data_IF_312872694622
#
_entry.id   IF_312872694622
#
_cell.length_a   1.000
_cell.length_b   1.000
_cell.length_c   1.000
_cell.angle_alpha   90.00
_cell.angle_beta   90.00
_cell.angle_gamma   90.00
#
_symmetry.space_group_name_H-M   'P 1'
#
loop_
_entity.id
_entity.type
_entity.pdbx_description
1 polymer ?
#
# COMPACT_ATOMS: atom_id res chain seq x y z
N UNK A 1 43.51 5.36 -29.76
CA UNK A 1 42.51 5.96 -30.21
C UNK A 1 41.39 5.72 -29.22
N UNK A 2 40.94 6.23 -28.24
CA UNK A 2 40.04 5.57 -27.58
C UNK A 2 38.88 5.52 -27.82
N UNK A 3 38.13 4.14 -27.07
CA UNK A 3 36.78 3.76 -27.57
C UNK A 3 35.85 4.05 -26.63
N UNK A 4 34.67 5.23 -26.70
CA UNK A 4 34.18 5.50 -26.39
C UNK A 4 32.82 4.91 -25.73
N UNK A 5 33.06 4.76 -24.17
CA UNK A 5 31.49 3.92 -24.08
C UNK A 5 30.18 4.57 -24.72
N UNK A 6 29.44 2.84 -24.79
CA UNK A 6 28.02 3.52 -24.99
C UNK A 6 27.69 3.95 -23.91
N UNK A 7 26.95 5.67 -23.73
CA UNK A 7 26.16 6.21 -23.27
C UNK A 7 25.09 5.94 -23.33
N UNK A 8 24.20 6.10 -21.90
CA UNK A 8 22.69 5.93 -21.91
C UNK A 8 21.98 7.07 -22.63
N UNK A 9 21.28 6.30 -23.90
CA UNK A 9 20.19 6.95 -24.80
C UNK A 9 19.04 7.99 -24.06
N UNK A 10 19.02 8.92 -23.39
CA UNK A 10 17.68 9.15 -22.86
C UNK A 10 16.92 10.24 -24.18
N UNK A 11 16.12 9.15 -24.28
CA UNK A 11 14.75 9.40 -25.00
C UNK A 11 14.13 10.87 -24.41
N UNK A 12 13.97 11.73 -25.07
CA UNK A 12 13.18 13.15 -24.82
C UNK A 12 11.90 12.90 -25.34
N UNK A 13 11.04 12.75 -24.02
CA UNK A 13 9.79 12.26 -24.43
C UNK A 13 9.10 13.73 -24.14
N UNK A 14 7.79 13.99 -25.75
CA UNK A 14 7.32 15.36 -25.39
C UNK A 14 6.31 14.77 -25.01
N UNK A 15 5.31 16.26 -24.48
CA UNK A 15 4.32 16.82 -23.65
C UNK A 15 3.20 16.19 -23.47
N UNK A 16 2.85 15.91 -24.86
CA UNK A 16 2.11 15.23 -25.64
C UNK A 16 1.72 13.55 -24.67
N UNK A 17 2.80 13.26 -24.65
CA UNK A 17 3.44 11.40 -24.48
C UNK A 17 2.63 11.49 -23.13
N UNK A 18 2.96 12.17 -22.02
CA UNK A 18 2.56 12.29 -20.91
C UNK A 18 0.87 12.87 -20.57
N UNK A 19 0.48 13.73 -21.34
CA UNK A 19 -0.84 14.10 -21.67
C UNK A 19 -2.16 12.74 -22.03
N UNK A 20 -1.66 12.00 -23.14
CA UNK A 20 -1.69 10.65 -22.95
C UNK A 20 -1.88 9.75 -22.04
N UNK A 21 -1.20 9.38 -21.51
CA UNK A 21 -1.21 8.97 -20.01
C UNK A 21 -1.70 9.43 -18.80
N UNK A 22 -2.25 10.55 -18.69
CA UNK A 22 -3.52 11.03 -17.39
C UNK A 22 -3.76 10.33 -16.88
N UNK A 23 -4.18 9.78 -15.67
CA UNK A 23 -4.83 8.94 -14.91
C UNK A 23 -6.20 9.48 -14.83
N UNK A 24 -7.24 9.12 -14.95
CA UNK A 24 -8.37 9.87 -14.55
C UNK A 24 -9.07 9.63 -13.79
N UNK A 25 -9.17 10.65 -12.28
CA UNK A 25 -9.74 10.08 -10.82
C UNK A 25 -11.13 9.67 -10.90
N UNK A 26 -11.16 8.37 -10.64
CA UNK A 26 -12.04 7.53 -10.74
C UNK A 26 -12.21 6.57 -9.36
N UNK A 27 -11.76 6.87 -8.11
CA UNK A 27 -11.44 5.99 -7.11
C UNK A 27 -12.37 6.63 -6.64
N UNK A 28 -13.40 7.07 -6.27
CA UNK A 28 -14.43 7.34 -5.12
C UNK A 28 -14.42 6.14 -3.66
N UNK A 29 -14.94 7.00 -2.79
CA UNK A 29 -14.86 6.13 -1.22
C UNK A 29 -15.52 4.58 -1.27
N UNK A 30 -16.88 4.37 -1.99
CA UNK A 30 -16.83 2.77 -2.16
C UNK A 30 -15.29 2.13 -2.65
N UNK A 31 -15.40 2.83 -4.12
CA UNK A 31 -13.88 2.01 -5.18
C UNK A 31 -12.83 1.88 -3.55
N UNK A 32 -12.44 2.45 -2.95
CA UNK A 32 -11.16 2.97 -2.10
C UNK A 32 -11.51 1.52 -0.90
N UNK A 33 -12.87 1.63 -0.47
CA UNK A 33 -12.93 0.88 0.43
C UNK A 33 -13.17 -0.62 -0.04
N UNK A 34 -13.58 -0.95 -1.28
CA UNK A 34 -13.62 -2.53 -1.90
C UNK A 34 -12.54 -3.36 -1.60
N UNK A 35 -11.03 -2.08 -2.28
CA UNK A 35 -9.93 -2.22 -2.61
C UNK A 35 -9.42 -2.72 -1.46
N UNK A 36 -9.66 -1.67 -0.19
CA UNK A 36 -9.17 -2.24 1.14
C UNK A 36 -9.83 -3.44 1.68
N UNK A 37 -11.09 -3.69 1.46
CA UNK A 37 -11.54 -4.71 2.12
C UNK A 37 -11.03 -6.21 1.34
N UNK A 38 -10.91 -6.10 -0.03
CA UNK A 38 -10.63 -7.17 -1.10
C UNK A 38 -8.90 -7.70 -0.85
N UNK A 39 -8.34 -6.56 -0.39
CA UNK A 39 -6.86 -6.92 0.25
C UNK A 39 -6.83 -7.59 1.12
N UNK A 40 -7.27 -7.03 2.26
CA UNK A 40 -7.61 -7.97 3.45
C UNK A 40 -8.50 -9.15 3.67
N UNK A 41 -9.40 -9.66 3.25
CA UNK A 41 -10.20 -10.73 3.01
C UNK A 41 -9.59 -11.72 2.44
N UNK A 42 -8.34 -11.66 1.93
CA UNK A 42 -7.36 -12.56 0.90
C UNK A 42 -5.98 -12.91 1.43
N UNK A 43 -5.77 -12.20 2.81
CA UNK A 43 -4.75 -12.24 3.87
C UNK A 43 -5.83 -13.59 4.60
N UNK A 44 -6.34 -13.00 5.48
CA UNK A 44 -6.67 -13.61 5.85
C UNK A 44 -7.40 -14.98 5.84
N UNK A 45 -7.66 -15.35 4.96
CA UNK A 45 -8.20 -16.68 4.47
C UNK A 45 -6.58 -17.54 4.36
N UNK A 46 -5.47 -16.88 3.95
CA UNK A 46 -4.32 -17.39 4.18
C UNK A 46 -3.84 -17.67 5.75
N UNK A 47 -4.02 -16.70 6.58
CA UNK A 47 -3.85 -16.25 7.63
C UNK A 47 -4.78 -17.37 9.00
N UNK A 48 -5.78 -18.11 9.05
CA UNK A 48 -6.86 -19.01 9.36
C UNK A 48 -6.60 -20.51 9.10
N UNK A 49 -6.23 -20.45 7.72
CA UNK A 49 -5.13 -21.83 7.45
C UNK A 49 -4.07 -22.12 7.79
N UNK A 50 -3.33 -21.32 7.91
CA UNK A 50 -1.94 -21.51 8.49
C UNK A 50 -1.79 -21.54 10.29
N UNK A 51 -2.90 -20.62 10.72
CA UNK A 51 -2.48 -20.63 11.92
C UNK A 51 -3.46 -21.50 12.83
N UNK A 52 -4.74 -22.11 12.24
CA UNK A 52 -5.15 -23.46 12.99
C UNK A 52 -4.18 -24.42 13.08
N UNK A 53 -3.90 -24.74 12.06
CA UNK A 53 -2.55 -26.09 12.63
C UNK A 53 -1.70 -25.64 13.75
N UNK A 54 -0.64 -24.73 14.26
CA UNK A 54 -0.26 -24.28 15.25
C UNK A 54 -0.58 -23.81 16.68
N UNK A 55 -1.67 -23.48 16.21
CA UNK A 55 -2.46 -22.27 17.38
C UNK A 55 -3.51 -22.92 17.61
N UNK A 56 -4.19 -23.41 17.32
CA UNK A 56 -5.65 -24.41 17.36
C UNK A 56 -6.82 -22.91 17.52
N UNK A 57 -8.23 -23.43 17.91
CA UNK A 57 -9.18 -22.07 17.68
C UNK A 57 -9.05 -21.13 18.91
N UNK A 58 -8.78 -21.61 20.11
CA UNK A 58 -8.23 -20.29 20.92
C UNK A 58 -7.54 -19.70 20.92
N UNK A 59 -6.12 -20.34 20.89
CA UNK A 59 -4.93 -18.97 20.54
C UNK A 59 -5.23 -18.50 19.31
N UNK A 60 -5.90 -18.88 18.19
CA UNK A 60 -5.61 -17.94 17.18
C UNK A 60 -7.05 -16.99 17.70
N UNK A 61 -8.06 -16.86 18.47
CA UNK A 61 -8.88 -15.77 18.88
C UNK A 61 -8.42 -14.85 19.82
N UNK A 62 -7.59 -15.52 20.47
CA UNK A 62 -6.71 -14.52 21.58
C UNK A 62 -5.49 -13.97 20.71
N UNK A 63 -4.85 -14.20 19.21
CA UNK A 63 -4.22 -14.00 18.93
C UNK A 63 -5.02 -12.38 18.12
N UNK A 64 -6.05 -12.61 17.37
CA UNK A 64 -7.25 -11.83 16.86
C UNK A 64 -7.65 -10.65 17.42
N UNK A 65 -7.66 -10.95 18.73
CA UNK A 65 -8.06 -9.45 19.59
C UNK A 65 -6.85 -8.98 19.44
N UNK A 66 -5.75 -9.52 20.01
CA UNK A 66 -3.86 -8.62 20.40
C UNK A 66 -3.96 -7.58 19.35
N UNK A 67 -3.90 -8.13 18.08
CA UNK A 67 -3.77 -7.87 16.50
C UNK A 67 -4.83 -6.87 15.87
N UNK A 68 -6.13 -7.45 16.44
CA UNK A 68 -7.13 -5.77 15.91
C UNK A 68 -7.10 -5.00 16.86
N UNK A 69 -6.59 -5.13 18.49
CA UNK A 69 -6.38 -3.75 19.16
C UNK A 69 -5.11 -2.84 18.70
N UNK A 70 -3.64 -4.06 18.64
CA UNK A 70 -3.04 -3.04 18.01
C UNK A 70 -2.91 -2.20 16.40
N UNK A 71 -3.38 -2.74 15.58
CA UNK A 71 -3.77 -2.33 14.41
C UNK A 71 -4.56 -1.41 14.00
N UNK A 72 -6.00 -1.19 15.47
CA UNK A 72 -6.64 -0.02 15.29
C UNK A 72 -5.90 1.06 15.66
N UNK A 73 -4.84 1.22 16.89
CA UNK A 73 -4.22 2.33 17.12
C UNK A 73 -3.31 2.70 16.15
N UNK A 74 -2.82 1.58 15.22
CA UNK A 74 -1.89 1.93 13.99
C UNK A 74 -2.80 2.63 12.84
N UNK A 75 -4.27 2.38 12.48
CA UNK A 75 -5.19 2.62 11.56
C UNK A 75 -5.39 4.40 12.21
N UNK A 76 -5.83 4.02 13.01
CA UNK A 76 -5.84 5.95 13.68
C UNK A 76 -4.48 6.51 13.50
N UNK A 77 -3.96 6.32 13.59
CA UNK A 77 -2.47 6.99 13.45
C UNK A 77 -2.17 7.44 12.03
N UNK A 78 -2.31 6.32 11.24
CA UNK A 78 -2.49 6.81 9.09
C UNK A 78 -3.72 7.70 9.01
N UNK A 79 -5.27 7.33 9.75
CA UNK A 79 -6.06 8.68 9.36
C UNK A 79 -5.99 9.68 9.92
N UNK A 80 -5.11 10.34 11.29
CA UNK A 80 -4.32 11.42 10.89
C UNK A 80 -3.50 12.25 9.96
N UNK A 81 -2.64 11.22 9.42
CA UNK A 81 -1.66 11.98 8.45
C UNK A 81 -1.95 11.98 6.99
N UNK A 82 -2.99 11.37 6.81
CA UNK A 82 -3.65 10.93 5.09
C UNK A 82 -4.32 12.31 4.97
N UNK A 83 -4.68 13.05 5.67
CA UNK A 83 -5.22 14.04 5.14
C UNK A 83 -4.50 15.33 5.63
N UNK A 84 -3.17 15.12 6.01
CA UNK A 84 -2.02 15.75 6.09
C UNK A 84 -0.87 16.00 5.29
N UNK A 85 -0.88 14.81 4.09
CA UNK A 85 0.02 14.31 3.17
C UNK A 85 -1.05 13.64 2.32
N UNK A 86 -1.64 14.44 1.06
CA UNK A 86 -2.35 13.58 0.05
C UNK A 86 -1.56 13.10 -1.04
N UNK A 87 -0.63 12.40 -1.06
CA UNK A 87 0.18 11.73 -1.90
C UNK A 87 -0.02 10.72 -2.00
N UNK A 88 0.38 9.90 -2.96
CA UNK A 88 0.25 8.46 -3.67
C UNK A 88 1.29 7.84 -2.85
N UNK A 89 1.27 6.61 -2.30
CA UNK A 89 2.30 5.85 -1.32
C UNK A 89 2.52 5.18 0.00
N UNK A 90 1.15 5.74 0.81
CA UNK A 90 0.97 5.35 1.77
C UNK A 90 1.89 5.27 2.95
N UNK A 91 2.39 4.25 3.80
CA UNK A 91 2.99 4.78 4.59
C UNK A 91 5.05 4.98 4.32
N UNK A 92 4.99 4.38 3.39
CA UNK A 92 6.66 4.76 2.60
C UNK A 92 6.57 6.11 1.95
N UNK A 93 5.48 6.78 1.18
CA UNK A 93 5.21 8.34 1.33
C UNK A 93 5.51 9.13 2.77
N UNK A 94 5.09 8.65 3.74
CA UNK A 94 4.92 9.51 5.05
C UNK A 94 6.52 9.16 5.90
N UNK A 95 7.02 8.45 5.51
CA UNK A 95 8.62 7.74 5.83
C UNK A 95 9.60 8.69 4.96
N UNK A 96 9.76 9.28 4.00
CA UNK A 96 10.68 10.10 3.04
C UNK A 96 9.98 11.58 3.50
N UNK A 97 9.24 11.90 3.71
CA UNK A 97 8.61 13.33 4.03
C UNK A 97 9.07 13.47 5.91
N UNK A 98 9.43 12.89 6.60
CA UNK A 98 10.07 12.82 7.45
C UNK A 98 11.39 12.92 7.61
N UNK A 99 12.12 12.68 7.00
CA UNK A 99 13.46 12.57 6.71
C UNK A 99 14.18 13.72 5.50
#
# INVERSE_FOLDING_TARGET
MVQDGQGVTYNKVDGAYFEKRGLKRYAGVASLWALGVGAVISGHFSGWNFGLAPGGFGGLLIAAVLIAIMYLGLVFCIAEMSPALPHTGAAYSFARTTM
#
